data_IF_454404370079
#
_entry.id   IF_454404370079
#
_cell.length_a   1.000
_cell.length_b   1.000
_cell.length_c   1.000
_cell.angle_alpha   90.00
_cell.angle_beta   90.00
_cell.angle_gamma   90.00
#
_symmetry.space_group_name_H-M   'P 1'
#
loop_
_entity.id
_entity.type
_entity.pdbx_description
1 polymer ?
#
# COMPACT_ATOMS: atom_id res chain seq x y z
N UNK A 1 5.51 0.22 -9.02
CA UNK A 1 6.08 1.18 -7.90
C UNK A 1 5.23 2.17 -7.87
N UNK A 2 4.58 3.25 -9.02
CA UNK A 2 4.02 4.34 -8.98
C UNK A 2 2.81 4.11 -7.98
N UNK A 3 1.87 2.67 -8.69
CA UNK A 3 0.33 2.85 -8.05
C UNK A 3 0.80 2.65 -6.30
N UNK A 4 1.85 2.04 -5.66
CA UNK A 4 2.41 2.07 -4.51
C UNK A 4 3.14 2.90 -3.68
N UNK A 5 3.90 3.52 -4.51
CA UNK A 5 3.73 5.48 -3.83
C UNK A 5 2.96 6.23 -3.75
N UNK A 6 2.27 6.56 -4.83
CA UNK A 6 0.72 7.33 -4.89
C UNK A 6 -0.13 6.85 -3.34
N UNK A 7 -0.28 5.53 -3.49
CA UNK A 7 -1.22 4.86 -2.43
C UNK A 7 -1.15 5.37 -1.03
N UNK A 8 0.57 4.61 -0.78
CA UNK A 8 1.20 5.55 0.22
C UNK A 8 1.12 6.85 0.58
N UNK A 9 1.48 7.76 -0.55
CA UNK A 9 1.33 9.12 -0.60
C UNK A 9 0.19 9.70 -0.15
N UNK A 10 -0.70 9.19 -0.53
CA UNK A 10 -2.13 9.53 -0.80
C UNK A 10 -2.71 9.96 0.66
N UNK A 11 -2.75 8.03 1.40
CA UNK A 11 -3.16 7.35 2.51
C UNK A 11 -2.77 8.60 3.87
N UNK A 12 -1.68 8.81 3.76
CA UNK A 12 -0.30 8.94 4.94
C UNK A 12 -0.85 10.64 4.66
N UNK A 13 -1.26 11.79 3.76
CA UNK A 13 -1.21 12.91 3.79
C UNK A 13 -3.30 13.14 3.75
N UNK A 14 -3.77 11.80 3.88
CA UNK A 14 -5.27 11.88 4.45
C UNK A 14 -5.20 11.88 5.95
N UNK A 15 -4.49 11.09 6.50
CA UNK A 15 -4.28 10.92 8.03
C UNK A 15 -3.40 11.94 8.29
N UNK A 16 -2.52 12.61 8.13
CA UNK A 16 -2.08 13.77 8.58
C UNK A 16 -3.19 15.09 8.35
N UNK A 17 -4.26 15.68 7.77
CA UNK A 17 -4.94 16.21 7.33
C UNK A 17 -6.01 15.98 8.66
N UNK A 18 -6.37 14.39 8.44
CA UNK A 18 -6.96 13.75 9.90
C UNK A 18 -6.55 14.01 10.99
N UNK A 19 -5.06 14.21 11.45
CA UNK A 19 -4.65 14.21 12.57
C UNK A 19 -4.18 15.55 12.78
N UNK A 20 -3.94 16.54 11.87
CA UNK A 20 -3.95 17.82 12.38
C UNK A 20 -5.45 18.76 12.47
N UNK A 21 -6.40 17.99 12.08
CA UNK A 21 -7.72 18.55 11.77
C UNK A 21 -8.54 18.21 13.59
N UNK A 22 -8.25 17.17 14.10
CA UNK A 22 -8.97 16.59 15.37
C UNK A 22 -7.64 16.79 15.92
N UNK A 23 -6.27 17.21 16.37
CA UNK A 23 -5.89 17.29 17.13
C UNK A 23 -5.63 19.06 17.69
N UNK A 24 -5.17 20.17 16.28
CA UNK A 24 -5.56 21.36 16.25
C UNK A 24 -6.74 22.45 16.34
N UNK A 25 -7.85 21.54 16.06
CA UNK A 25 -8.81 22.36 16.82
C UNK A 25 -9.63 21.82 17.94
N UNK A 26 -8.61 21.34 18.96
CA UNK A 26 -9.34 21.18 20.21
C UNK A 26 -10.54 20.27 20.06
N UNK A 27 -10.69 19.40 19.87
CA UNK A 27 -12.27 19.20 18.82
C UNK A 27 -13.28 19.06 19.46
N UNK A 28 -13.37 19.30 20.89
CA UNK A 28 -14.56 19.78 21.95
C UNK A 28 -15.19 21.17 21.11
N UNK A 29 -14.37 22.21 20.73
CA UNK A 29 -14.17 23.65 20.84
C UNK A 29 -14.28 23.90 19.41
N UNK A 30 -14.25 23.66 18.23
CA UNK A 30 -14.31 23.71 17.04
C UNK A 30 -14.88 22.80 16.29
N UNK A 31 -16.10 22.86 15.62
CA UNK A 31 -16.67 21.51 14.94
C UNK A 31 -16.62 21.85 13.65
N UNK A 32 -15.39 22.67 13.00
CA UNK A 32 -15.35 23.06 11.32
C UNK A 32 -14.32 21.76 11.06
N UNK A 33 -13.48 21.23 12.14
CA UNK A 33 -12.25 20.12 12.29
C UNK A 33 -11.47 20.63 11.24
N UNK A 34 -11.18 21.73 10.81
CA UNK A 34 -10.11 22.15 10.23
C UNK A 34 -8.51 21.83 10.32
N UNK A 35 -8.14 20.36 8.93
CA UNK A 35 -6.87 20.04 8.89
C UNK A 35 -5.99 20.96 8.12
N UNK A 36 -4.61 20.59 8.26
CA UNK A 36 -3.78 21.15 7.10
C UNK A 36 -2.60 20.30 7.08
N UNK A 37 -2.10 19.80 6.13
CA UNK A 37 -0.93 19.21 5.39
C UNK A 37 -0.14 20.02 4.56
N UNK A 38 1.17 19.97 3.96
CA UNK A 38 1.88 20.53 2.89
C UNK A 38 1.99 19.70 1.63
N UNK A 39 2.34 19.82 0.66
CA UNK A 39 2.25 19.03 -0.58
C UNK A 39 3.47 18.15 -0.92
N UNK A 40 4.57 18.73 -0.26
CA UNK A 40 5.91 17.94 -0.06
C UNK A 40 5.48 16.30 0.83
N UNK A 41 4.19 16.71 1.81
CA UNK A 41 4.41 15.11 2.67
C UNK A 41 3.47 14.25 1.39
N UNK A 42 3.22 14.20 0.47
CA UNK A 42 2.97 13.82 -0.78
C UNK A 42 3.89 12.37 -0.70
N UNK A 43 5.32 13.12 -1.45
CA UNK A 43 6.54 12.26 -1.87
C UNK A 43 7.15 11.98 -0.93
N UNK A 44 7.23 12.34 0.63
CA UNK A 44 7.38 11.96 1.69
C UNK A 44 6.77 10.33 2.26
N UNK A 45 6.20 10.90 2.36
CA UNK A 45 4.69 9.74 2.56
C UNK A 45 5.27 8.35 1.78
N UNK A 46 5.08 8.98 0.53
CA UNK A 46 5.10 8.29 -1.05
C UNK A 46 6.36 6.66 -0.53
N UNK A 47 7.45 7.81 -0.53
CA UNK A 47 8.56 7.15 -0.64
C UNK A 47 8.95 6.80 0.89
N UNK A 48 8.96 7.27 1.49
CA UNK A 48 8.57 6.68 3.70
C UNK A 48 7.85 5.28 3.15
N UNK A 49 6.60 5.20 2.71
CA UNK A 49 5.57 3.72 2.39
C UNK A 49 6.68 2.75 1.86
N UNK A 50 7.44 3.28 0.74
CA UNK A 50 7.97 2.24 -0.04
C UNK A 50 9.34 1.86 1.04
N UNK A 51 10.20 2.17 1.31
CA UNK A 51 10.88 1.74 2.42
C UNK A 51 10.65 1.00 3.48
N UNK A 52 9.45 1.15 3.95
CA UNK A 52 8.65 0.45 5.21
C UNK A 52 8.51 -0.76 5.00
N UNK A 53 8.16 -0.79 3.29
CA UNK A 53 7.66 -2.58 2.62
C UNK A 53 8.59 -2.94 2.64
N UNK A 54 10.01 -2.29 2.33
CA UNK A 54 11.33 -3.18 2.29
C UNK A 54 11.65 -3.75 3.42
N UNK A 55 11.51 -2.97 4.58
CA UNK A 55 12.12 -3.23 5.82
C UNK A 55 10.93 -4.24 6.74
N UNK A 56 9.55 -4.14 6.00
CA UNK A 56 8.59 -5.12 6.22
C UNK A 56 8.92 -6.51 6.09
N UNK A 57 9.31 -6.71 4.54
CA UNK A 57 9.79 -7.89 3.63
C UNK A 57 10.58 -8.41 4.82
N UNK A 58 11.69 -8.00 5.07
CA UNK A 58 12.64 -8.31 5.67
C UNK A 58 12.31 -9.24 7.31
N UNK A 59 11.90 -7.94 7.93
CA UNK A 59 11.15 -8.24 9.45
C UNK A 59 10.38 -9.70 9.64
N UNK A 60 9.48 -9.45 8.20
CA UNK A 60 9.04 -10.83 8.73
C UNK A 60 9.22 -12.03 7.99
N UNK A 61 10.06 -11.87 7.20
CA UNK A 61 10.98 -13.31 7.03
C UNK A 61 11.88 -14.20 8.01
N UNK A 62 12.15 -12.65 8.95
CA UNK A 62 12.84 -13.20 9.81
C UNK A 62 11.74 -13.78 11.25
N UNK A 63 10.91 -13.97 10.98
CA UNK A 63 9.85 -14.01 12.22
C UNK A 63 9.78 -13.05 13.56
N UNK A 64 10.06 -11.74 13.18
CA UNK A 64 9.76 -10.77 14.07
C UNK A 64 8.19 -10.41 14.51
N UNK A 65 7.49 -10.41 15.57
CA UNK A 65 6.76 -10.32 15.97
C UNK A 65 6.03 -8.77 15.49
N UNK A 66 4.67 -9.05 15.54
CA UNK A 66 4.13 -8.05 14.86
C UNK A 66 4.10 -6.57 15.51
N UNK A 67 4.34 -6.51 17.11
CA UNK A 67 4.93 -5.87 18.36
C UNK A 67 5.81 -4.86 17.96
N UNK A 68 6.87 -6.03 17.30
CA UNK A 68 8.26 -5.87 17.44
C UNK A 68 8.47 -4.77 15.99
N UNK A 69 8.09 -5.31 15.24
CA UNK A 69 7.43 -4.55 13.59
C UNK A 69 7.10 -3.20 14.08
N UNK A 70 5.90 -3.33 13.98
CA UNK A 70 5.70 -1.85 14.48
C UNK A 70 6.29 -0.57 15.55
N UNK A 71 6.93 -0.92 16.35
CA UNK A 71 8.41 -0.13 16.95
C UNK A 71 9.16 0.43 15.90
N UNK A 72 9.49 -0.92 15.36
CA UNK A 72 10.42 -0.81 13.79
C UNK A 72 10.07 0.18 12.71
N UNK A 73 9.00 0.44 12.67
CA UNK A 73 8.33 1.28 11.74
C UNK A 73 8.02 2.68 11.94
N UNK A 74 8.09 2.70 13.30
CA UNK A 74 7.63 3.66 14.21
C UNK A 74 9.06 5.03 14.01
N UNK A 75 10.08 3.74 14.45
CA UNK A 75 11.53 4.32 14.32
C UNK A 75 11.72 4.77 13.10
N UNK A 76 11.25 4.04 12.11
CA UNK A 76 11.60 4.09 10.36
C UNK A 76 10.37 5.73 10.04
N UNK A 77 9.81 5.82 10.73
CA UNK A 77 8.63 7.27 10.05
C UNK A 77 9.42 8.29 10.97
N UNK A 78 10.31 8.16 12.21
CA UNK A 78 11.14 9.22 12.80
C UNK A 78 12.15 9.28 11.98
N UNK A 79 12.76 8.68 11.55
CA UNK A 79 14.15 8.34 10.18
C UNK A 79 13.49 9.20 8.99
N UNK A 80 12.44 9.07 8.53
CA UNK A 80 11.42 9.42 7.58
C UNK A 80 11.82 10.58 8.06
N UNK A 81 10.93 11.33 8.85
CA UNK A 81 10.38 12.88 9.24
C UNK A 81 11.12 13.37 9.36
N UNK A 82 12.50 13.22 9.93
CA UNK A 82 13.83 13.69 10.72
C UNK A 82 14.77 14.05 9.37
N UNK A 83 14.72 12.65 8.78
CA UNK A 83 16.03 13.28 7.16
C UNK A 83 15.07 13.82 6.05
N UNK A 84 13.82 14.39 5.92
CA UNK A 84 12.99 15.00 5.00
C UNK A 84 12.89 16.22 5.99
N UNK A 85 12.73 16.55 6.62
CA UNK A 85 12.94 18.20 7.73
C UNK A 85 14.59 18.70 7.39
N UNK A 86 15.86 17.49 7.47
CA UNK A 86 17.14 18.21 7.11
C UNK A 86 17.12 18.08 5.69
N UNK A 87 16.51 17.71 5.00
CA UNK A 87 16.87 17.55 3.31
C UNK A 87 16.09 19.04 2.95
N UNK A 88 14.81 19.26 3.46
CA UNK A 88 14.01 20.22 3.21
C UNK A 88 14.97 22.01 3.51
N UNK A 89 15.18 21.53 5.13
CA UNK A 89 16.43 22.45 5.76
C UNK A 89 16.86 23.36 4.30
N UNK A 90 17.61 22.41 4.54
CA UNK A 90 18.77 22.45 3.40
C UNK A 90 18.32 23.27 1.69
N UNK A 91 17.23 22.19 1.29
CA UNK A 91 16.83 23.30 -0.49
C UNK A 91 16.23 24.32 0.13
N UNK A 92 15.34 24.42 1.14
CA UNK A 92 14.47 26.05 0.79
C UNK A 92 14.58 26.49 1.95
N UNK A 93 15.83 26.34 3.05
CA UNK A 93 16.63 27.09 3.79
C UNK A 93 15.29 26.92 5.28
N UNK A 94 13.80 26.25 5.26
CA UNK A 94 13.35 26.02 6.09
C UNK A 94 12.53 24.66 6.38
N UNK A 95 11.44 24.42 7.31
CA UNK A 95 10.54 23.17 7.93
C UNK A 95 9.57 23.20 7.94
N UNK A 96 8.24 23.29 6.11
CA UNK A 96 6.85 23.74 7.07
C UNK A 96 6.19 23.03 7.99
N UNK A 97 6.66 22.16 8.19
CA UNK A 97 5.73 21.67 9.50
C UNK A 97 6.85 21.87 11.21
N UNK A 98 7.34 22.83 10.97
CA UNK A 98 8.27 23.16 12.40
C UNK A 98 7.60 23.34 13.60
N UNK A 99 7.98 21.49 14.25
CA UNK A 99 6.93 21.91 16.05
C UNK A 99 8.15 22.33 16.54
N UNK A 100 7.21 23.76 17.13
CA UNK A 100 7.72 24.60 18.28
C UNK A 100 7.52 24.51 19.68
N UNK A 101 6.54 23.42 19.29
CA UNK A 101 5.92 23.10 21.25
C UNK A 101 6.23 21.31 21.29
N UNK A 102 6.19 20.99 22.36
CA UNK A 102 6.19 19.28 23.00
C UNK A 102 7.40 18.80 22.90
N UNK A 103 7.54 17.66 23.41
CA UNK A 103 9.17 17.11 23.17
C UNK A 103 9.54 17.02 21.56
N UNK A 104 10.28 17.80 21.13
CA UNK A 104 10.77 17.85 19.84
C UNK A 104 11.88 17.56 19.84
N UNK A 105 12.85 17.00 18.82
CA UNK A 105 14.08 16.80 18.16
C UNK A 105 14.30 18.06 17.09
N UNK A 106 15.07 19.40 17.27
CA UNK A 106 15.30 20.17 16.37
C UNK A 106 14.29 20.96 15.80
N UNK A 107 13.04 20.57 16.34
CA UNK A 107 12.19 21.24 15.72
C UNK A 107 11.57 20.52 14.58
N UNK A 108 12.52 19.26 14.35
CA UNK A 108 11.96 18.16 12.65
C UNK A 108 11.25 17.07 13.63
N UNK A 109 11.23 16.40 14.25
CA UNK A 109 10.11 15.76 14.79
C UNK A 109 9.26 15.92 16.25
N UNK A 110 8.42 14.83 16.67
CA UNK A 110 7.66 14.98 18.29
C UNK A 110 7.93 13.30 18.59
N UNK A 111 8.10 13.83 19.75
CA UNK A 111 8.88 11.89 20.14
C UNK A 111 7.52 11.90 20.99
N UNK A 112 6.67 12.46 21.32
CA UNK A 112 5.15 12.28 22.42
C UNK A 112 4.03 12.10 21.39
N UNK A 113 4.40 12.26 19.57
CA UNK A 113 3.74 11.43 18.70
C UNK A 113 3.87 9.93 19.01
N UNK A 114 4.90 9.34 19.60
CA UNK A 114 5.23 7.59 19.64
C UNK A 114 4.09 7.11 19.60
N UNK A 115 3.05 7.13 20.77
CA UNK A 115 1.45 6.44 20.04
C UNK A 115 1.39 6.66 19.33
N UNK A 116 0.94 7.44 18.57
CA UNK A 116 0.04 7.55 17.12
C UNK A 116 1.14 6.94 16.19
N UNK A 117 2.43 7.17 15.75
CA UNK A 117 3.11 6.69 14.78
C UNK A 117 3.37 5.31 14.80
N UNK A 118 3.28 4.49 16.01
CA UNK A 118 3.16 3.34 16.49
C UNK A 118 1.97 2.78 16.10
N UNK A 119 0.51 3.21 16.34
CA UNK A 119 -0.42 3.07 15.39
C UNK A 119 -0.73 2.94 14.09
N UNK A 120 -0.12 4.05 13.32
CA UNK A 120 0.49 3.68 11.89
C UNK A 120 1.13 2.29 11.58
N UNK A 121 2.16 2.14 12.21
CA UNK A 121 2.84 1.14 11.86
C UNK A 121 1.75 -0.51 11.76
N UNK A 122 0.51 -0.17 12.08
CA UNK A 122 -0.26 -1.10 12.07
C UNK A 122 -0.80 -0.89 11.10
N UNK A 123 -1.66 -0.26 10.55
CA UNK A 123 -2.13 0.90 9.61
C UNK A 123 -1.52 0.50 8.07
N UNK A 124 -0.04 0.32 8.21
CA UNK A 124 1.08 0.47 6.92
C UNK A 124 0.87 -1.10 6.82
N UNK A 125 0.81 -2.05 7.80
CA UNK A 125 0.83 -3.36 7.53
C UNK A 125 -0.61 -3.76 6.90
N UNK A 126 -1.83 -3.32 7.46
CA UNK A 126 -2.85 -2.91 6.69
C UNK A 126 -2.98 -2.82 4.84
N UNK A 127 -2.43 -1.43 5.09
CA UNK A 127 -2.50 -1.29 3.61
C UNK A 127 -2.07 -2.00 2.86
N UNK A 128 -0.28 -2.37 3.10
CA UNK A 128 0.69 -3.01 2.78
C UNK A 128 -0.27 -4.34 2.13
N UNK A 129 -0.56 -5.30 2.86
CA UNK A 129 -1.45 -6.51 2.63
C UNK A 129 -2.58 -6.30 1.65
N UNK A 130 -3.44 -5.22 1.69
CA UNK A 130 -4.56 -4.96 0.28
C UNK A 130 -3.80 -4.45 -0.77
N UNK A 131 -3.07 -3.69 -0.95
CA UNK A 131 -2.65 -3.41 -1.91
C UNK A 131 -1.41 -4.54 -2.54
N UNK A 132 -1.01 -5.34 -1.61
CA UNK A 132 -0.07 -6.67 -1.77
C UNK A 132 -1.61 -7.77 -2.64
N UNK A 133 -2.57 -7.46 -2.39
CA UNK A 133 -3.78 -8.65 -2.64
C UNK A 133 -4.36 -8.23 -4.49
N UNK A 134 -4.21 -6.60 -4.05
CA UNK A 134 -3.96 -6.22 -5.82
C UNK A 134 -3.06 -6.17 -7.00
N UNK A 135 -2.05 -6.37 -6.44
CA UNK A 135 -0.77 -6.71 -7.01
C UNK A 135 -0.51 -7.80 -7.84
N UNK A 136 -1.32 -9.13 -7.04
CA UNK A 136 -1.61 -10.26 -7.70
C UNK A 136 -2.51 -10.44 -8.53
N UNK A 137 -1.78 -11.45 -10.07
CA UNK A 137 -2.40 -11.50 -11.20
C UNK A 137 -3.70 -12.11 -10.75
N UNK A 138 -5.15 -11.82 -11.61
CA UNK A 138 -6.26 -12.17 -11.43
C UNK A 138 -6.02 -13.63 -11.98
N UNK A 139 -5.69 -14.91 -10.73
CA UNK A 139 -5.84 -16.35 -11.40
C UNK A 139 -7.11 -16.46 -12.19
N UNK A 140 -6.46 -16.33 -13.72
CA UNK A 140 -6.96 -16.80 -14.97
C UNK A 140 -7.21 -18.36 -14.59
N UNK A 141 -8.30 -18.94 -14.09
CA UNK A 141 -8.95 -20.01 -14.29
C UNK A 141 -9.15 -20.48 -15.53
N UNK A 142 -7.82 -20.56 -16.04
CA UNK A 142 -8.00 -21.20 -17.00
C UNK A 142 -8.45 -22.83 -17.00
N UNK A 143 -9.79 -22.94 -17.09
CA UNK A 143 -10.27 -24.93 -16.96
C UNK A 143 -10.06 -24.77 -18.38
N UNK A 144 -8.70 -26.04 -18.30
CA UNK A 144 -9.40 -26.39 -19.84
C UNK A 144 -10.27 -27.41 -20.31
N UNK A 145 -10.97 -26.70 -21.16
CA UNK A 145 -12.17 -26.83 -21.84
C UNK A 145 -11.60 -28.71 -22.47
N UNK A 146 -12.46 -29.60 -21.41
CA UNK A 146 -11.97 -30.67 -21.23
C UNK A 146 -12.03 -31.69 -22.25
N UNK A 147 -10.91 -32.43 -22.50
CA UNK A 147 -11.52 -33.84 -23.26
C UNK A 147 -13.02 -34.83 -23.12
N UNK A 148 -13.62 -34.19 -23.16
CA UNK A 148 -14.90 -34.23 -23.21
C UNK A 148 -16.01 -34.29 -24.80
N UNK A 149 -15.11 -33.37 -25.37
CA UNK A 149 -15.69 -33.04 -26.61
C UNK A 149 -14.67 -33.94 -27.79
N UNK A 150 -13.98 -34.25 -26.96
CA UNK A 150 -13.10 -35.79 -28.21
C UNK A 150 -13.59 -37.34 -28.04
N UNK A 151 -14.54 -37.48 -27.10
CA UNK A 151 -15.41 -38.52 -26.86
C UNK A 151 -16.80 -38.40 -27.59
N UNK A 152 -17.07 -37.45 -27.63
CA UNK A 152 -18.67 -37.10 -28.18
C UNK A 152 -18.23 -37.03 -29.62
N UNK A 153 -17.45 -36.76 -30.95
CA UNK A 153 -17.05 -36.51 -32.35
C UNK A 153 -16.51 -38.19 -31.92
N UNK A 154 -16.57 -39.33 -31.44
CA UNK A 154 -16.01 -40.52 -31.72
C UNK A 154 -17.41 -41.73 -31.40
N UNK A 155 -18.32 -41.02 -31.27
CA UNK A 155 -19.73 -41.96 -31.39
C UNK A 155 -20.62 -41.58 -32.52
N UNK A 156 -20.38 -40.68 -33.55
CA UNK A 156 -20.82 -40.84 -34.52
C UNK A 156 -21.41 -42.30 -35.14
N UNK A 157 -22.30 -42.41 -35.63
CA UNK A 157 -22.82 -43.40 -35.99
C UNK A 157 -22.00 -43.46 -37.63
N UNK A 158 -21.42 -44.52 -38.24
CA UNK A 158 -20.84 -44.61 -39.47
C UNK A 158 -21.66 -44.90 -40.72
N UNK A 159 -21.47 -43.35 -41.32
CA UNK A 159 -22.33 -43.24 -42.66
C UNK A 159 -22.23 -44.83 -43.54
N UNK A 160 -23.87 -45.43 -43.82
CA UNK A 160 -23.20 -46.67 -44.51
C UNK A 160 -22.86 -46.48 -45.63
N UNK A 161 -21.09 -46.81 -46.86
CA UNK A 161 -21.12 -46.50 -48.10
C UNK A 161 -22.19 -46.46 -49.02
N UNK A 162 -21.86 -45.96 -50.11
CA UNK A 162 -22.97 -45.66 -51.12
C UNK A 162 -22.25 -46.69 -52.31
N UNK A 163 -23.77 -47.42 -52.64
CA UNK A 163 -23.84 -48.59 -53.37
C UNK A 163 -22.72 -48.15 -55.38
N UNK A 164 -21.72 -48.92 -55.00
CA UNK A 164 -20.83 -48.79 -56.70
C UNK A 164 -21.82 -48.86 -57.76
N UNK A 165 -21.62 -47.29 -58.86
CA UNK A 165 -22.59 -47.85 -60.06
C UNK A 165 -22.21 -49.39 -60.76
N UNK A 166 -23.18 -49.77 -61.02
CA UNK A 166 -23.13 -50.75 -61.75
C UNK A 166 -22.88 -50.85 -63.05
N UNK A 167 -21.95 -51.07 -63.84
CA UNK A 167 -21.72 -50.82 -65.29
C UNK A 167 -22.22 -51.93 -65.83
N UNK A 168 -23.51 -51.26 -66.60
CA UNK A 168 -24.53 -51.95 -67.89
C UNK A 168 -23.83 -51.84 -69.07
N UNK A 169 -23.73 -53.03 -69.53
CA UNK A 169 -23.49 -53.59 -70.79
C UNK A 169 -24.49 -52.87 -71.73
#
# INVERSE_FOLDING_TARGET
MLRRFLAYGFVGWALEVTFTSVTGSAWLRDRRLQGHSYLWMLPIYGSGGLLLERLHARLARGGVSRWARSLTYMAGIYAVEFGSASLLNRIIGDVPWRYLKGLNVRGYVRLDYAPFWYGCGWLFEALERELRKLDRPARKSFRPIGRGEDAAVARLPEIPAAPSPQAGR
#
